data_IF_914071846052
#
_entry.id   IF_914071846052
#
_cell.length_a   1.000
_cell.length_b   1.000
_cell.length_c   1.000
_cell.angle_alpha   90.00
_cell.angle_beta   90.00
_cell.angle_gamma   90.00
#
_symmetry.space_group_name_H-M   'P 1'
#
loop_
_entity.id
_entity.type
_entity.pdbx_description
1 polymer ?
#
# COMPACT_ATOMS: atom_id res chain seq x y z
N UNK A 1 3.98 -9.85 -15.23
CA UNK A 1 3.78 -8.50 -14.91
C UNK A 1 2.79 -7.25 -15.23
N UNK A 2 2.25 -7.31 -16.32
CA UNK A 2 0.72 -6.69 -16.68
C UNK A 2 -0.61 -6.96 -15.59
N UNK A 3 -0.81 -8.01 -15.96
CA UNK A 3 -1.93 -8.51 -15.58
C UNK A 3 -1.51 -8.33 -13.62
N UNK A 4 -0.13 -8.91 -13.14
CA UNK A 4 0.02 -8.68 -11.09
C UNK A 4 -0.28 -6.92 -11.14
N UNK A 5 0.11 -6.28 -11.98
CA UNK A 5 0.00 -4.79 -11.95
C UNK A 5 -1.46 -4.27 -11.82
N UNK A 6 -2.10 -5.01 -12.67
CA UNK A 6 -3.34 -4.27 -12.91
C UNK A 6 -4.37 -5.07 -11.35
N UNK A 7 -4.03 -5.84 -11.20
CA UNK A 7 -4.65 -6.54 -9.37
C UNK A 7 -4.13 -5.78 -8.27
N UNK A 8 -2.81 -5.55 -8.40
CA UNK A 8 -2.32 -4.55 -7.21
C UNK A 8 -3.12 -3.08 -7.34
N UNK A 9 -3.31 -2.56 -8.77
CA UNK A 9 -3.97 -0.93 -8.73
C UNK A 9 -5.24 -1.49 -8.65
N UNK A 10 -5.81 -2.56 -8.78
CA UNK A 10 -7.17 -2.49 -8.40
C UNK A 10 -7.55 -2.83 -6.76
N UNK A 11 -6.43 -3.30 -6.29
CA UNK A 11 -6.13 -3.36 -4.94
C UNK A 11 -6.45 -2.15 -3.69
N UNK A 12 -5.14 -1.32 -4.48
CA UNK A 12 -5.01 -0.03 -3.93
C UNK A 12 -5.50 1.08 -4.20
N UNK A 13 -6.48 1.05 -5.01
CA UNK A 13 -7.57 1.95 -5.57
C UNK A 13 -8.81 1.57 -4.29
N UNK A 14 -8.66 0.44 -3.71
CA UNK A 14 -9.84 0.43 -2.59
C UNK A 14 -9.44 1.06 -1.28
N UNK A 15 -8.74 1.47 -0.96
CA UNK A 15 -7.89 2.28 -0.08
C UNK A 15 -8.89 3.59 0.29
N UNK A 16 -9.20 4.85 -0.85
CA UNK A 16 -10.37 5.61 -0.62
C UNK A 16 -11.80 5.38 -0.88
N UNK A 17 -12.01 4.27 -1.21
CA UNK A 17 -13.54 3.97 -1.24
C UNK A 17 -13.87 2.80 -0.13
N UNK A 18 -13.24 1.26 -0.27
CA UNK A 18 -14.13 0.17 1.12
C UNK A 18 -13.44 0.39 1.59
N UNK A 19 -12.08 0.50 1.93
CA UNK A 19 -11.27 0.94 3.72
C UNK A 19 -11.66 1.93 4.02
N UNK A 20 -12.33 2.86 3.96
CA UNK A 20 -12.28 4.46 4.13
C UNK A 20 -14.35 4.10 4.67
N UNK A 21 -14.90 3.14 3.91
CA UNK A 21 -16.08 3.09 4.52
C UNK A 21 -16.19 2.07 5.58
N UNK A 22 -15.32 1.00 5.52
CA UNK A 22 -14.96 0.59 6.76
C UNK A 22 -14.82 1.11 7.75
N UNK A 23 -13.24 2.14 8.05
CA UNK A 23 -12.91 2.64 8.58
C UNK A 23 -14.55 4.12 9.33
N UNK A 24 -14.91 4.20 8.52
CA UNK A 24 -16.51 4.64 9.24
C UNK A 24 -17.44 4.40 10.12
N UNK A 25 -17.36 2.67 10.02
CA UNK A 25 -18.27 1.91 10.54
C UNK A 25 -18.00 0.95 11.48
N UNK A 26 -16.65 -0.02 11.08
CA UNK A 26 -16.39 -0.65 11.38
C UNK A 26 -15.25 -0.21 12.82
N UNK A 27 -14.56 0.51 13.06
CA UNK A 27 -12.97 0.90 13.37
C UNK A 27 -13.97 1.61 14.77
N UNK A 28 -13.13 1.10 16.00
CA UNK A 28 -13.17 2.50 17.13
C UNK A 28 -11.80 3.66 17.06
N UNK A 29 -12.31 4.44 16.32
CA UNK A 29 -11.61 5.82 15.90
C UNK A 29 -11.11 6.37 17.47
N UNK A 30 -10.92 6.06 18.86
CA UNK A 30 -10.40 6.80 19.66
C UNK A 30 -9.01 5.86 19.70
N UNK A 31 -8.03 7.14 19.08
CA UNK A 31 -6.57 6.82 19.31
C UNK A 31 -5.88 7.65 20.86
N UNK A 32 -5.47 7.19 21.35
CA UNK A 32 -5.01 7.41 22.54
C UNK A 32 -6.15 8.30 23.49
N UNK A 33 -7.24 7.91 23.47
CA UNK A 33 -8.45 8.76 24.08
C UNK A 33 -9.03 9.95 23.24
N UNK A 34 -8.29 10.20 21.78
CA UNK A 34 -8.44 10.95 21.13
C UNK A 34 -9.53 10.98 19.72
N UNK A 35 -11.16 10.83 19.75
CA UNK A 35 -11.44 10.77 18.34
C UNK A 35 -10.69 11.09 17.02
N UNK A 36 -10.59 10.34 16.42
CA UNK A 36 -9.57 10.78 15.24
C UNK A 36 -11.25 10.52 14.03
N UNK A 37 -11.10 11.73 13.20
CA UNK A 37 -12.18 12.14 12.02
C UNK A 37 -11.29 10.75 11.06
N UNK A 38 -12.36 9.86 10.66
CA UNK A 38 -11.78 8.80 9.34
C UNK A 38 -10.97 9.46 8.26
N UNK A 39 -11.68 10.72 8.05
CA UNK A 39 -10.44 10.91 6.84
C UNK A 39 -8.90 11.51 7.00
N UNK A 40 -8.59 11.08 7.96
CA UNK A 40 -6.95 11.29 8.21
C UNK A 40 -6.48 9.98 8.37
N UNK A 41 -6.95 8.99 8.42
CA UNK A 41 -6.81 7.70 8.04
C UNK A 41 -6.34 7.87 6.41
N UNK A 42 -6.50 8.65 5.76
CA UNK A 42 -6.09 8.42 4.31
C UNK A 42 -4.48 9.03 4.35
N UNK A 43 -4.17 10.16 5.11
CA UNK A 43 -2.75 10.51 5.54
C UNK A 43 -2.13 9.60 5.93
N UNK A 44 -2.45 8.46 6.46
CA UNK A 44 -1.06 7.26 6.64
C UNK A 44 -0.35 6.70 5.89
N UNK A 45 -0.86 6.26 4.42
CA UNK A 45 -0.40 6.38 3.02
C UNK A 45 0.82 7.12 2.58
N UNK A 46 0.28 7.80 2.66
CA UNK A 46 1.60 9.24 2.47
C UNK A 46 3.14 9.31 3.20
N UNK A 47 2.42 9.61 4.64
CA UNK A 47 3.09 9.07 6.07
C UNK A 47 3.78 7.71 5.97
N UNK A 48 3.35 6.85 5.51
CA UNK A 48 4.13 5.38 5.56
C UNK A 48 5.10 5.38 4.58
N UNK A 49 4.17 5.72 3.16
CA UNK A 49 5.45 5.92 1.98
C UNK A 49 6.55 6.97 2.31
N UNK A 50 6.68 8.14 3.14
CA UNK A 50 7.85 8.62 3.17
C UNK A 50 8.44 8.09 4.22
N UNK A 51 8.12 7.09 5.20
CA UNK A 51 9.03 6.76 6.26
C UNK A 51 9.56 5.46 5.67
N UNK A 52 8.78 4.43 4.94
CA UNK A 52 9.31 3.52 4.54
C UNK A 52 10.47 3.35 3.41
N UNK A 53 10.55 4.49 2.51
CA UNK A 53 11.15 4.56 1.46
C UNK A 53 12.37 4.51 1.84
N UNK A 54 12.83 4.99 2.52
CA UNK A 54 14.78 5.21 2.76
C UNK A 54 15.14 3.92 3.40
N UNK A 55 14.24 3.38 4.01
CA UNK A 55 14.81 1.69 4.59
C UNK A 55 14.63 0.88 4.00
N UNK A 56 13.26 0.99 2.49
CA UNK A 56 13.47 -0.03 1.45
C UNK A 56 14.24 0.50 0.59
N UNK A 57 14.69 1.60 0.33
CA UNK A 57 16.27 1.61 -0.87
C UNK A 57 16.98 1.51 -0.24
N UNK A 58 17.57 1.76 1.17
CA UNK A 58 18.59 1.40 1.44
C UNK A 58 18.52 -0.68 1.91
N UNK A 59 17.61 -1.04 2.10
CA UNK A 59 17.50 -2.71 1.78
C UNK A 59 18.32 -3.22 0.30
N UNK A 60 17.31 -2.61 -0.73
CA UNK A 60 17.40 -2.83 -1.71
C UNK A 60 18.91 -2.42 -2.71
N UNK A 61 19.59 -1.87 -1.89
CA UNK A 61 20.54 -1.00 -2.03
C UNK A 61 21.94 -2.34 -1.73
N UNK A 62 21.71 -2.85 -0.27
CA UNK A 62 21.87 -3.90 -0.18
C UNK A 62 22.11 -5.80 -0.63
N UNK A 63 20.65 -5.92 -0.70
CA UNK A 63 20.31 -7.05 -1.41
C UNK A 63 19.77 -6.78 -2.73
N UNK A 64 20.78 -6.61 -3.96
CA UNK A 64 20.24 -6.69 -4.82
C UNK A 64 19.88 -8.02 -5.38
N UNK A 65 18.18 -7.73 -5.79
CA UNK A 65 17.30 -8.25 -6.38
C UNK A 65 16.75 -8.33 -7.79
N UNK A 66 16.41 -9.31 -8.68
CA UNK A 66 15.59 -9.18 -9.68
C UNK A 66 14.11 -8.34 -9.44
N UNK A 67 13.82 -7.66 -10.67
CA UNK A 67 12.74 -6.71 -10.54
C UNK A 67 11.83 -7.83 -11.09
N UNK A 68 11.73 -8.69 -10.73
CA UNK A 68 10.47 -9.85 -10.18
C UNK A 68 9.88 -10.79 -8.99
N UNK A 69 11.68 -10.65 -8.54
CA UNK A 69 11.19 -10.47 -7.06
C UNK A 69 11.13 -9.51 -5.79
N UNK A 70 11.20 -8.55 -6.43
CA UNK A 70 10.59 -6.87 -5.79
C UNK A 70 9.82 -6.83 -6.08
N UNK A 71 8.48 -7.38 -6.95
CA UNK A 71 7.21 -7.11 -7.61
C UNK A 71 6.92 -8.44 -6.20
N UNK A 72 7.14 -9.72 -6.26
CA UNK A 72 6.11 -10.44 -5.83
C UNK A 72 6.32 -10.29 -4.44
N UNK A 73 7.51 -9.58 -3.63
CA UNK A 73 7.47 -8.98 -2.51
C UNK A 73 6.57 -8.29 -2.32
N UNK A 74 6.54 -7.00 -3.26
CA UNK A 74 5.57 -6.33 -3.01
C UNK A 74 3.88 -6.88 -3.34
N UNK A 75 3.42 -7.65 -3.94
CA UNK A 75 2.22 -8.47 -3.90
C UNK A 75 1.91 -9.76 -2.74
N UNK A 76 3.77 -10.08 -2.33
CA UNK A 76 2.72 -11.19 -0.71
C UNK A 76 2.52 -9.98 0.15
N UNK A 77 3.42 -8.56 0.24
CA UNK A 77 2.88 -7.44 1.35
C UNK A 77 1.46 -6.44 0.99
N UNK A 78 0.78 -6.57 -0.06
CA UNK A 78 -0.15 -6.61 -0.09
C UNK A 78 -1.11 -7.49 0.28
N UNK A 79 -1.23 -8.86 0.28
CA UNK A 79 -2.05 -9.54 0.02
C UNK A 79 -2.13 -9.38 1.66
N UNK A 80 -0.68 -9.36 2.32
CA UNK A 80 -0.62 -9.70 3.71
C UNK A 80 -1.37 -8.69 4.50
N UNK A 81 -1.39 -7.02 3.93
CA UNK A 81 -2.55 -5.97 4.57
C UNK A 81 -3.71 -6.25 4.49
N UNK A 82 -4.46 -6.88 3.01
CA UNK A 82 -5.35 -7.10 3.04
C UNK A 82 -5.95 -8.35 4.27
N UNK A 83 -5.28 -9.28 4.86
CA UNK A 83 -5.30 -10.81 5.42
C UNK A 83 -5.40 -10.23 6.57
N UNK A 84 -4.34 -8.52 6.82
CA UNK A 84 -4.59 -8.12 8.78
C UNK A 84 -5.83 -7.29 8.78
N UNK A 85 -6.23 -7.02 7.87
CA UNK A 85 -8.09 -6.03 7.98
C UNK A 85 -8.99 -7.63 7.97
N UNK A 86 -8.23 -8.46 7.26
CA UNK A 86 -9.41 -9.81 7.66
C UNK A 86 -8.88 -9.82 8.80
N UNK A 87 -7.95 -9.98 9.62
CA UNK A 87 -8.05 -10.99 11.22
C UNK A 87 -8.26 -9.73 11.87
N UNK A 88 -8.45 -8.13 11.43
CA UNK A 88 -8.78 -7.56 12.40
C UNK A 88 -10.55 -7.64 13.00
N UNK A 89 -11.23 -8.53 12.54
CA UNK A 89 -12.36 -8.91 12.57
C UNK A 89 -12.88 -10.04 13.99
N UNK A 90 -11.31 -10.77 14.00
CA UNK A 90 -11.49 -12.11 15.34
C UNK A 90 -11.13 -11.07 16.79
N UNK A 91 -10.36 -10.09 16.14
CA UNK A 91 -10.06 -9.34 17.56
C UNK A 91 -11.38 -7.79 17.73
N UNK A 92 -12.50 -8.09 16.75
CA UNK A 92 -13.34 -7.11 16.97
C UNK A 92 -14.15 -7.67 18.44
N UNK A 93 -14.38 -6.09 18.96
CA UNK A 93 -15.36 -6.72 20.39
C UNK A 93 -16.29 -5.50 19.80
N UNK A 94 -18.29 -6.15 20.31
CA UNK A 94 -18.80 -4.97 19.87
C UNK A 94 -18.95 -4.75 18.25
N UNK A 95 -18.40 -5.54 17.29
CA UNK A 95 -18.49 -4.63 16.12
C UNK A 95 -17.19 -3.67 15.64
N UNK A 96 -17.12 -3.28 16.50
CA UNK A 96 -15.71 -1.97 16.38
C UNK A 96 -14.27 -2.94 16.18
N UNK A 97 -13.28 -2.77 15.44
CA UNK A 97 -11.88 -3.19 15.44
C UNK A 97 -11.08 -2.17 16.02
N UNK A 98 -10.34 -2.34 16.59
CA UNK A 98 -9.31 -1.33 16.91
C UNK A 98 -8.09 -0.37 15.79
N UNK A 99 -8.36 0.63 15.84
CA UNK A 99 -7.32 1.26 14.72
C UNK A 99 -5.97 0.89 14.73
N UNK A 100 -5.25 -0.02 15.31
CA UNK A 100 -3.96 -0.22 15.13
C UNK A 100 -3.78 -1.46 13.89
N UNK A 101 -4.76 -1.98 13.72
CA UNK A 101 -4.77 -2.44 12.68
C UNK A 101 -4.88 -1.92 11.47
N UNK A 102 -5.70 -0.78 11.37
CA UNK A 102 -5.81 -0.29 10.36
C UNK A 102 -4.02 0.08 10.20
N UNK A 103 -3.45 0.38 11.12
CA UNK A 103 -2.12 1.17 11.00
C UNK A 103 -1.29 0.16 10.43
N UNK A 104 -0.99 -0.60 11.03
CA UNK A 104 -0.50 -2.03 10.46
C UNK A 104 -0.76 -1.94 8.99
N UNK A 105 -2.24 -2.74 8.59
CA UNK A 105 -2.32 -2.60 7.20
C UNK A 105 -1.90 -1.36 6.42
N UNK A 106 -1.72 -0.16 6.54
CA UNK A 106 -1.62 0.66 5.54
C UNK A 106 0.24 0.49 5.69
N UNK A 107 0.63 -0.05 6.52
CA UNK A 107 1.85 0.27 7.15
C UNK A 107 2.22 -0.89 5.62
N UNK A 108 1.61 -1.98 5.74
CA UNK A 108 2.20 -3.07 4.64
C UNK A 108 1.72 -2.66 3.35
N UNK A 109 0.61 -1.95 2.70
CA UNK A 109 -0.06 -1.78 1.28
C UNK A 109 0.82 -0.48 1.34
N UNK A 110 1.57 0.16 1.89
CA UNK A 110 2.80 1.24 1.34
C UNK A 110 4.11 0.67 1.16
N UNK A 111 4.56 0.17 1.86
CA UNK A 111 5.44 -1.06 1.42
C UNK A 111 5.63 -1.74 0.17
N UNK A 112 4.08 -2.02 -0.14
CA UNK A 112 3.62 -2.55 -1.14
C UNK A 112 4.36 -1.85 -2.41
N UNK A 113 3.32 -0.85 -2.24
CA UNK A 113 3.11 0.31 -3.10
C UNK A 113 5.04 0.59 -3.59
N UNK A 114 5.56 0.89 -2.12
CA UNK A 114 7.19 1.37 -2.71
C UNK A 114 7.82 0.32 -3.50
N UNK A 115 7.86 -1.35 -3.47
CA UNK A 115 8.13 -2.17 -4.27
C UNK A 115 7.68 -2.25 -5.63
N UNK A 116 6.52 -1.81 -5.85
CA UNK A 116 6.33 -1.92 -7.17
C UNK A 116 6.46 -0.34 -7.92
N UNK A 117 6.32 0.30 -7.46
CA UNK A 117 6.69 1.62 -7.66
C UNK A 117 7.82 1.94 -8.29
N UNK A 118 9.02 1.18 -7.88
CA UNK A 118 9.84 1.09 -8.12
C UNK A 118 10.15 0.36 -9.72
N UNK A 119 9.40 -0.67 -9.74
CA UNK A 119 9.07 -1.73 -11.05
C UNK A 119 8.18 -0.48 -12.08
N UNK A 120 7.20 0.31 -11.86
CA UNK A 120 6.62 0.76 -12.96
C UNK A 120 7.48 1.90 -13.67
N UNK A 121 8.46 2.48 -13.35
CA UNK A 121 9.46 3.06 -13.95
C UNK A 121 10.49 2.24 -14.76
N UNK A 122 10.51 1.33 -14.49
CA UNK A 122 11.53 0.27 -15.27
C UNK A 122 10.46 -0.15 -16.54
N UNK A 123 9.16 -0.53 -16.07
CA UNK A 123 8.91 -1.30 -17.73
C UNK A 123 7.99 -0.15 -18.18
N UNK A 124 8.17 1.66 -18.17
CA UNK A 124 7.79 2.23 -18.89
C UNK A 124 9.02 2.52 -19.64
N UNK A 125 9.99 2.32 -18.89
CA UNK A 125 11.34 2.72 -19.72
C UNK A 125 11.76 1.34 -20.78
N UNK A 126 11.11 0.56 -20.40
CA UNK A 126 11.36 -1.21 -21.09
C UNK A 126 10.75 -1.27 -22.44
N UNK A 127 9.20 -0.77 -22.21
CA UNK A 127 8.20 -0.52 -23.15
C UNK A 127 8.47 0.65 -23.84
N UNK A 128 8.72 1.71 -23.37
CA UNK A 128 8.55 2.85 -24.27
C UNK A 128 9.88 2.50 -25.22
N UNK A 129 9.54 2.85 -27.05
CA UNK A 129 10.53 2.82 -27.91
C UNK A 129 11.24 4.70 -27.42
N UNK A 130 12.44 4.72 -27.63
CA UNK A 130 13.60 5.94 -27.82
C UNK A 130 12.72 6.98 -27.85
N UNK A 131 11.94 7.13 -29.01
CA UNK A 131 11.18 8.30 -29.43
C UNK A 131 9.75 8.99 -28.50
N UNK A 132 9.45 8.29 -27.61
CA UNK A 132 7.98 8.37 -26.60
C UNK A 132 8.39 8.75 -25.31
N UNK A 133 8.98 8.41 -24.57
CA UNK A 133 9.56 8.28 -23.26
C UNK A 133 9.28 9.76 -22.67
N UNK A 134 8.95 10.35 -22.89
CA UNK A 134 8.85 11.52 -22.73
C UNK A 134 6.86 12.24 -22.81
N UNK A 135 6.18 11.20 -23.58
CA UNK A 135 4.81 11.69 -23.17
C UNK A 135 4.36 10.82 -22.56
N UNK A 136 5.04 9.51 -21.90
CA UNK A 136 4.42 8.95 -21.35
C UNK A 136 4.48 8.52 -19.64
N UNK A 137 5.18 9.92 -19.38
CA UNK A 137 5.19 10.27 -17.91
C UNK A 137 4.69 11.89 -17.86
N UNK A 138 4.18 12.35 -18.84
CA UNK A 138 3.29 13.67 -18.88
C UNK A 138 1.86 13.68 -19.24
N UNK A 139 1.18 12.46 -18.78
CA UNK A 139 -0.58 12.39 -18.54
C UNK A 139 -0.58 12.07 -16.65
#
# INVERSE_FOLDING_TARGET
MIIQAVVFFSLYFQMPTSIALFIKHNVDRTLFGFEIPYSSYVLLNPLFIALLTPLLMYLFKKFPSTHATKFTIGMFLCSLAFFTLYASKISAVAGFTSSWWLVLSYALQSASEICIAAIGLAMITQLSPISISGTATGV
#
